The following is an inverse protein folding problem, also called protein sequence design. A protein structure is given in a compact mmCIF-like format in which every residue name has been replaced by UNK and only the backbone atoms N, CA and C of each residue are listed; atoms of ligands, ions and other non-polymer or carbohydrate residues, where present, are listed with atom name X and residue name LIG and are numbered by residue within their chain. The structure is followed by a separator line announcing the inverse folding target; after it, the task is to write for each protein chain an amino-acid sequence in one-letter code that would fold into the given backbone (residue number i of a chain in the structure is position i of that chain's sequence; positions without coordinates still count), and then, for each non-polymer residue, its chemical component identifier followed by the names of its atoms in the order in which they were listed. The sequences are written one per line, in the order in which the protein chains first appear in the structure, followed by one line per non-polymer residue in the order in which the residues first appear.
data_IF_741525034896
#
_entry.id   IF_741525034896
#
_cell.length_a   1.000
_cell.length_b   1.000
_cell.length_c   1.000
_cell.angle_alpha   90.00
_cell.angle_beta   90.00
_cell.angle_gamma   90.00
#
_symmetry.space_group_name_H-M   'P 1'
#
loop_
_entity.id
_entity.type
_entity.pdbx_description
1 polymer ?
#
# COMPACT_ATOMS: atom_id res chain seq x y z
N UNK A 1 4.90 -17.41 -21.33
CA UNK A 1 4.37 -16.28 -21.01
C UNK A 1 3.47 -17.07 -19.66
N UNK A 2 3.74 -17.00 -18.16
CA UNK A 2 2.90 -18.05 -17.25
C UNK A 2 1.41 -17.85 -17.52
N UNK A 3 0.92 -18.90 -17.49
CA UNK A 3 -0.83 -18.55 -17.68
C UNK A 3 -1.27 -17.60 -16.45
N UNK A 4 -0.66 -17.78 -15.43
CA UNK A 4 -0.80 -17.09 -13.91
C UNK A 4 -0.62 -15.57 -13.70
N UNK A 5 0.63 -15.47 -14.13
CA UNK A 5 0.96 -13.73 -14.60
C UNK A 5 -0.25 -13.40 -15.69
N UNK A 6 -0.71 -13.72 -16.71
CA UNK A 6 -1.97 -13.09 -17.53
C UNK A 6 -3.56 -13.10 -16.82
N UNK A 7 -3.71 -14.34 -15.62
CA UNK A 7 -4.76 -14.25 -15.43
C UNK A 7 -4.68 -12.77 -13.90
N UNK A 8 -3.45 -12.74 -13.19
CA UNK A 8 -3.45 -11.62 -12.28
C UNK A 8 -3.47 -10.43 -13.25
N UNK A 9 -2.76 -10.14 -14.36
CA UNK A 9 -3.39 -8.85 -14.92
C UNK A 9 -4.49 -8.87 -15.14
N UNK A 10 -5.54 -9.89 -15.84
CA UNK A 10 -6.68 -9.25 -15.59
C UNK A 10 -7.84 -9.21 -14.50
N UNK A 11 -6.96 -9.67 -13.42
CA UNK A 11 -7.38 -9.51 -11.97
C UNK A 11 -7.30 -7.95 -11.28
N UNK A 12 -6.31 -7.50 -11.98
CA UNK A 12 -5.57 -6.13 -11.69
C UNK A 12 -6.89 -4.90 -12.73
N UNK A 13 -6.84 -5.72 -13.93
CA UNK A 13 -7.86 -4.19 -14.44
C UNK A 13 -9.08 -4.23 -14.18
N UNK A 14 -9.72 -5.11 -13.37
CA UNK A 14 -11.04 -4.94 -12.46
C UNK A 14 -11.21 -4.24 -11.63
N UNK A 15 -10.09 -4.34 -10.74
CA UNK A 15 -10.26 -3.69 -9.60
C UNK A 15 -11.01 -2.31 -9.76
N UNK A 16 -10.72 -1.37 -10.69
CA UNK A 16 -11.36 -0.12 -10.75
C UNK A 16 -13.40 -0.33 -10.41
N UNK A 17 -13.35 -1.69 -11.01
CA UNK A 17 -15.19 -1.89 -10.42
C UNK A 17 -15.21 -2.47 -10.13
N UNK A 18 -14.42 -2.65 -8.90
CA UNK A 18 -14.62 -3.25 -7.62
C UNK A 18 -14.01 -2.01 -5.74
N UNK A 19 -14.18 -0.94 -6.79
CA UNK A 19 -13.96 0.53 -5.43
C UNK A 19 -14.27 0.55 -4.60
N UNK A 20 -16.02 0.13 -4.70
CA UNK A 20 -16.72 -0.03 -3.43
C UNK A 20 -16.03 -1.35 -2.38
N UNK A 21 -15.74 -2.01 -3.11
CA UNK A 21 -15.40 -3.66 -2.42
C UNK A 21 -14.48 -3.29 -1.79
N UNK A 22 -13.45 -2.64 -1.76
CA UNK A 22 -12.03 -2.47 -1.70
C UNK A 22 -11.75 -1.61 -0.18
N UNK A 23 -12.77 -0.10 -0.64
CA UNK A 23 -13.55 0.62 0.32
C UNK A 23 -13.94 0.01 1.31
N UNK A 24 -14.52 -0.65 1.59
CA UNK A 24 -15.62 -1.64 2.31
C UNK A 24 -14.48 -2.70 3.21
N UNK A 25 -13.79 -3.24 2.75
CA UNK A 25 -11.89 -3.94 3.21
C UNK A 25 -11.54 -3.12 4.18
N UNK A 26 -11.04 -1.80 3.61
CA UNK A 26 -10.60 -0.73 4.46
C UNK A 26 -11.34 -0.62 5.71
N UNK A 27 -12.70 -0.40 5.79
CA UNK A 27 -13.81 -0.12 6.67
C UNK A 27 -13.20 -1.10 7.67
N UNK A 28 -13.53 -2.32 7.53
CA UNK A 28 -12.88 -3.74 8.35
C UNK A 28 -11.83 -3.50 8.81
N UNK A 29 -10.79 -3.22 8.38
CA UNK A 29 -9.78 -2.98 9.19
C UNK A 29 -8.98 -1.65 9.77
N UNK A 30 -9.77 -0.54 9.70
CA UNK A 30 -10.07 0.11 10.53
C UNK A 30 -10.50 -0.11 11.75
N UNK A 31 -12.01 -0.84 11.71
CA UNK A 31 -12.42 -1.30 13.01
C UNK A 31 -11.58 -2.11 13.63
N UNK A 32 -10.67 -2.67 13.26
CA UNK A 32 -9.62 -3.92 14.40
C UNK A 32 -10.34 -4.89 15.02
N UNK A 33 -11.29 -5.33 13.86
CA UNK A 33 -11.97 -6.43 14.96
C UNK A 33 -12.62 -7.81 13.72
N UNK A 34 -11.42 -8.27 12.85
CA UNK A 34 -11.65 -9.25 12.09
C UNK A 34 -13.26 -9.61 11.65
N UNK A 35 -13.97 -8.75 11.50
CA UNK A 35 -15.41 -9.05 10.70
C UNK A 35 -15.43 -9.08 9.58
N UNK A 36 -16.71 -9.44 9.31
CA UNK A 36 -17.24 -10.05 8.23
C UNK A 36 -18.50 -8.59 7.76
N UNK A 37 -18.57 -8.58 6.36
CA UNK A 37 -19.44 -7.42 6.41
C UNK A 37 -20.48 -7.58 5.09
N UNK A 38 -21.83 -8.13 5.19
CA UNK A 38 -22.78 -8.51 3.31
C UNK A 38 -22.78 -7.08 2.76
N UNK A 39 -22.03 -7.38 1.35
CA UNK A 39 -22.24 -6.80 0.67
C UNK A 39 -23.53 -6.78 -1.00
N UNK A 40 -24.38 -7.64 -0.45
CA UNK A 40 -25.32 -8.31 -1.26
C UNK A 40 -26.16 -9.59 -0.54
N UNK A 41 -26.90 -9.75 -1.38
CA UNK A 41 -27.51 -10.97 -1.30
C UNK A 41 -27.12 -12.17 -0.83
N UNK A 42 -25.76 -12.62 -1.73
CA UNK A 42 -25.06 -13.43 -1.13
C UNK A 42 -23.51 -13.20 -0.98
N UNK A 43 -23.05 -12.05 -1.13
CA UNK A 43 -21.74 -11.94 -0.91
C UNK A 43 -21.30 -10.72 -0.09
N UNK A 44 -20.27 -11.90 0.81
CA UNK A 44 -19.85 -11.79 2.13
C UNK A 44 -18.29 -10.86 2.09
N UNK A 45 -18.03 -9.81 2.48
CA UNK A 45 -16.78 -10.16 2.68
C UNK A 45 -15.96 -10.22 4.19
N UNK A 46 -14.88 -10.57 4.52
CA UNK A 46 -14.29 -10.86 5.66
C UNK A 46 -12.48 -10.85 5.54
N UNK A 47 -12.26 -10.69 6.86
CA UNK A 47 -10.95 -9.68 7.60
C UNK A 47 -10.78 -10.96 8.36
N UNK A 48 -9.79 -12.23 8.14
CA UNK A 48 -9.68 -12.73 9.02
C UNK A 48 -8.64 -12.31 9.92
N UNK A 49 -8.99 -12.56 11.32
CA UNK A 49 -8.54 -11.78 12.75
C UNK A 49 -6.77 -11.86 12.07
N UNK A 50 -6.83 -12.83 12.21
CA UNK A 50 -5.07 -13.27 12.60
C UNK A 50 -4.13 -13.09 11.31
N UNK A 51 -4.92 -12.76 9.80
CA UNK A 51 -4.56 -12.37 8.53
C UNK A 51 -4.63 -11.08 8.60
N UNK A 52 -4.93 -10.15 9.71
CA UNK A 52 -5.67 -8.52 9.07
C UNK A 52 -4.38 -8.02 8.68
N UNK A 53 -2.98 -8.12 9.16
CA UNK A 53 -1.52 -7.78 8.10
C UNK A 53 -1.66 -7.99 7.08
N UNK A 54 -1.73 -9.34 6.36
CA UNK A 54 -1.58 -9.61 4.86
C UNK A 54 -2.98 -9.17 4.54
N UNK A 55 -3.81 -8.63 4.65
CA UNK A 55 -5.46 -8.09 4.55
C UNK A 55 -5.10 -6.41 4.06
N UNK A 56 -4.57 -6.03 4.99
CA UNK A 56 -4.14 -4.95 4.76
C UNK A 56 -2.73 -4.55 3.86
N UNK A 57 -1.79 -5.28 3.77
CA UNK A 57 -1.25 -5.46 2.64
C UNK A 57 -2.06 -4.80 1.07
N UNK A 58 -2.35 -6.71 1.26
CA UNK A 58 -3.30 -6.69 0.09
C UNK A 58 -4.49 -5.48 -0.69
N UNK A 59 -5.23 -5.45 0.33
CA UNK A 59 -6.18 -3.95 -0.16
C UNK A 59 -5.45 -2.95 -0.50
N UNK A 60 -4.52 -2.45 0.23
CA UNK A 60 -3.99 -1.59 -0.32
C UNK A 60 -3.45 -1.66 -1.89
N UNK A 61 -2.30 -2.86 -2.22
CA UNK A 61 -2.10 -3.37 -3.41
C UNK A 61 -3.37 -3.20 -4.23
N UNK A 62 -4.62 -3.60 -4.07
CA UNK A 62 -5.62 -3.44 -5.05
C UNK A 62 -6.30 -2.02 -4.95
N UNK A 63 -6.16 -1.25 -4.09
CA UNK A 63 -6.50 -0.04 -4.01
C UNK A 63 -5.56 0.97 -5.43
N UNK A 64 -4.34 0.17 -5.43
CA UNK A 64 -3.81 1.40 -6.03
C UNK A 64 -4.07 0.84 -7.84
N UNK A 65 -4.34 -0.25 -7.62
CA UNK A 65 -4.10 -1.27 -8.77
C UNK A 65 -5.63 -1.12 -9.85
N UNK A 66 -7.03 -0.08 -8.17
CA UNK A 66 -8.18 0.35 -8.89
C UNK A 66 -7.97 1.59 -9.70
N UNK A 67 -6.47 2.30 -9.52
CA UNK A 67 -6.06 4.01 -10.06
C UNK A 67 -5.32 3.60 -11.57
N UNK A 68 -5.68 4.11 -12.57
CA UNK A 68 -5.14 3.71 -13.58
C UNK A 68 -3.57 4.36 -13.47
N UNK A 69 -3.15 4.34 -14.49
CA UNK A 69 -1.23 4.43 -14.92
C UNK A 69 -0.46 3.54 -14.65
N UNK A 70 -0.87 2.63 -13.68
CA UNK A 70 0.32 1.81 -13.10
C UNK A 70 1.27 1.18 -14.36
N UNK A 71 2.21 0.86 -14.39
CA UNK A 71 3.48 1.16 -15.71
C UNK A 71 4.12 -0.87 -15.23
N UNK A 72 4.20 -0.62 -13.76
CA UNK A 72 4.90 -1.90 -13.57
C UNK A 72 3.95 -3.08 -13.76
N UNK A 73 3.59 -4.82 -13.77
CA UNK A 73 3.12 -5.40 -13.41
C UNK A 73 2.69 -5.56 -12.16
N UNK A 74 1.34 -6.40 -11.94
CA UNK A 74 0.41 -6.46 -10.55
C UNK A 74 1.40 -7.30 -9.88
N UNK A 75 1.97 -8.34 -10.14
CA UNK A 75 2.92 -9.20 -9.37
C UNK A 75 4.29 -8.62 -9.03
N UNK A 76 4.48 -7.73 -9.78
CA UNK A 76 5.77 -7.16 -9.92
C UNK A 76 5.42 -6.02 -8.37
N UNK A 77 4.51 -5.55 -8.73
CA UNK A 77 3.99 -4.36 -7.58
C UNK A 77 3.82 -4.72 -6.06
N UNK A 78 4.10 -5.78 -5.68
CA UNK A 78 3.39 -6.66 -4.59
C UNK A 78 4.75 -7.65 -4.04
N UNK A 79 4.93 -7.23 -2.76
CA UNK A 79 5.94 -8.07 -2.00
C UNK A 79 5.67 -8.93 -1.27
N UNK A 80 4.04 -9.15 -1.36
CA UNK A 80 3.52 -10.56 -0.58
C UNK A 80 2.91 -11.15 -1.57
N UNK A 81 2.72 -12.84 -1.18
CA UNK A 81 1.91 -13.72 -2.30
C UNK A 81 0.55 -13.81 -2.02
N UNK A 82 -0.02 -14.23 -3.32
CA UNK A 82 -1.55 -14.33 -3.57
C UNK A 82 -1.72 -15.83 -3.74
N UNK A 83 -2.77 -16.37 -3.40
CA UNK A 83 -3.44 -17.79 -3.67
C UNK A 83 -3.83 -17.80 -5.40
N UNK A 84 -4.23 -19.19 -5.35
CA UNK A 84 -4.90 -18.92 -6.96
C UNK A 84 -6.24 -18.50 -7.19
N UNK A 85 -7.19 -17.38 -5.67
CA UNK A 85 -8.39 -16.47 -5.85
C UNK A 85 -7.96 -15.33 -5.61
N UNK A 86 -6.61 -14.93 -5.58
CA UNK A 86 -5.78 -13.44 -5.50
C UNK A 86 -5.73 -13.02 -3.93
N UNK A 87 -6.67 -14.14 -2.99
CA UNK A 87 -6.31 -13.53 -1.88
C UNK A 87 -5.20 -13.68 -1.61
N UNK A 88 -4.47 -12.72 -0.39
CA UNK A 88 -3.37 -13.18 0.84
C UNK A 88 -3.00 -13.94 1.18
N UNK A 89 -1.68 -14.95 1.34
CA UNK A 89 -0.93 -15.91 1.49
C UNK A 89 0.10 -15.47 2.87
N UNK A 90 -0.20 -14.53 3.43
CA UNK A 90 1.07 -13.65 4.28
C UNK A 90 1.37 -12.15 3.80
N UNK A 91 2.29 -11.65 4.18
CA UNK A 91 2.71 -10.55 4.53
C UNK A 91 3.84 -10.78 3.31
N UNK A 92 4.33 -9.44 3.41
CA UNK A 92 5.78 -9.43 2.03
C UNK A 92 6.61 -9.77 3.40
N UNK A 93 7.87 -10.43 2.84
CA UNK A 93 9.19 -11.32 3.51
C UNK A 93 9.70 -9.41 4.00
N UNK A 94 10.19 -10.04 5.59
CA UNK A 94 10.79 -8.66 5.78
C UNK A 94 12.82 -8.18 5.09
N UNK A 95 12.74 -7.05 5.09
CA UNK A 95 14.09 -6.64 3.96
C UNK A 95 13.87 -6.15 2.82
N UNK A 96 12.19 -6.12 2.57
CA UNK A 96 11.91 -5.45 1.03
C UNK A 96 10.26 -4.49 1.38
N UNK A 97 10.44 -3.84 0.39
CA UNK A 97 8.88 -2.68 0.69
C UNK A 97 7.84 -3.90 0.55
N UNK A 98 7.00 -3.11 1.05
CA UNK A 98 5.35 -3.66 0.89
C UNK A 98 4.94 -4.40 -0.43
N UNK A 99 5.22 -3.01 -1.05
CA UNK A 99 5.03 -2.36 -2.47
C UNK A 99 5.53 -1.16 -2.71
N UNK A 100 5.62 -1.53 -4.45
CA UNK A 100 6.28 -0.48 -5.41
C UNK A 100 5.59 -0.13 -6.18
N UNK A 101 4.88 1.07 -6.63
CA UNK A 101 3.89 1.27 -8.01
C UNK A 101 5.06 1.69 -8.76
N UNK A 102 5.16 1.99 -9.82
CA UNK A 102 5.61 2.99 -10.97
C UNK A 102 4.69 3.64 -11.72
N UNK A 103 5.00 4.83 -12.14
CA UNK A 103 4.26 5.30 -13.01
C UNK A 103 5.08 6.14 -13.98
N UNK A 104 4.63 6.52 -14.80
CA UNK A 104 5.91 7.08 -16.16
C UNK A 104 6.75 8.33 -15.34
N UNK A 105 6.27 9.03 -14.65
CA UNK A 105 7.09 10.17 -13.98
C UNK A 105 7.31 9.57 -12.94
N UNK A 106 7.25 8.92 -12.03
CA UNK A 106 7.59 8.63 -10.49
C UNK A 106 7.69 7.45 -9.82
N UNK A 107 7.86 6.78 -9.05
CA UNK A 107 7.74 5.60 -8.09
C UNK A 107 7.09 6.39 -6.83
N UNK A 108 6.15 5.35 -6.45
CA UNK A 108 5.43 5.22 -5.30
C UNK A 108 5.49 3.88 -4.28
N UNK A 109 6.44 4.36 -3.15
CA UNK A 109 6.58 2.81 -2.28
C UNK A 109 5.67 3.10 -1.13
N UNK A 110 5.06 1.75 -0.88
CA UNK A 110 3.61 2.01 -0.06
C UNK A 110 4.51 1.32 1.17
N UNK A 111 4.49 1.52 1.90
CA UNK A 111 4.23 0.74 3.84
C UNK A 111 3.33 0.86 4.12
N UNK A 112 3.35 -0.32 5.30
CA UNK A 112 2.04 -0.49 5.65
C UNK A 112 2.03 -1.21 6.97
N UNK A 113 1.50 -0.66 8.27
CA UNK A 113 1.59 -1.63 9.54
C UNK A 113 0.30 -1.68 10.58
N UNK A 114 -0.01 -2.48 11.04
CA UNK A 114 -1.53 -2.92 11.97
C UNK A 114 -0.84 -2.00 13.59
N UNK A 115 0.49 -1.80 13.63
CA UNK A 115 1.19 -1.05 14.75
C UNK A 115 0.43 0.28 15.12
N UNK A 116 0.29 0.50 16.36
CA UNK A 116 -0.37 1.65 16.46
C UNK A 116 0.27 2.17 17.97
N UNK A 117 1.72 1.47 18.26
CA UNK A 117 1.55 1.66 19.97
C UNK A 117 3.16 2.46 19.62
N UNK A 118 3.73 3.09 20.76
CA UNK A 118 4.82 4.05 21.02
C UNK A 118 5.99 3.40 20.47
N UNK A 119 6.18 2.01 19.99
CA UNK A 119 7.28 1.64 19.46
C UNK A 119 7.08 1.67 18.04
N UNK A 120 6.24 1.86 17.36
CA UNK A 120 6.36 2.49 15.46
C UNK A 120 7.67 2.97 15.17
N UNK A 121 8.00 4.31 15.71
CA UNK A 121 9.10 4.72 15.00
C UNK A 121 10.29 3.64 15.44
N UNK A 122 10.72 2.89 16.27
CA UNK A 122 11.52 1.96 16.67
C UNK A 122 11.54 0.84 15.43
N UNK A 123 10.55 0.40 15.20
CA UNK A 123 10.29 -0.58 14.16
C UNK A 123 10.01 -0.37 13.03
N UNK A 124 9.06 0.82 12.61
CA UNK A 124 9.37 1.21 10.82
C UNK A 124 9.77 2.36 10.99
N UNK A 125 10.15 2.98 11.42
CA UNK A 125 10.75 4.39 11.04
C UNK A 125 12.20 4.27 10.35
N UNK A 126 12.99 3.35 10.68
CA UNK A 126 14.34 3.06 9.50
C UNK A 126 13.82 2.55 8.67
N UNK A 127 13.03 1.19 8.76
CA UNK A 127 13.14 0.46 7.84
C UNK A 127 12.73 0.65 6.33
N UNK A 128 11.31 1.54 6.66
CA UNK A 128 10.79 2.62 5.69
C UNK A 128 11.55 3.65 5.14
N UNK A 129 12.33 4.40 5.99
CA UNK A 129 13.04 5.17 5.07
C UNK A 129 14.30 4.54 4.35
N UNK A 130 15.18 3.44 4.95
CA UNK A 130 15.85 2.57 4.01
C UNK A 130 15.07 2.40 3.02
N UNK A 131 14.25 1.48 2.40
CA UNK A 131 13.53 0.92 1.55
C UNK A 131 13.02 2.38 0.72
N UNK A 132 12.78 3.67 0.84
CA UNK A 132 12.77 4.66 -0.06
C UNK A 132 13.98 5.02 -0.40
N UNK A 133 14.81 5.03 0.56
CA UNK A 133 16.51 5.37 -0.03
C UNK A 133 17.16 4.61 -0.93
N UNK A 134 17.22 3.72 -0.62
CA UNK A 134 17.59 2.18 -1.65
C UNK A 134 17.12 2.69 -3.24
N UNK A 135 15.63 2.97 -3.21
CA UNK A 135 15.11 3.27 -4.45
C UNK A 135 15.06 4.49 -4.76
N UNK A 136 15.08 5.44 -4.24
CA UNK A 136 15.86 6.68 -4.38
C UNK A 136 17.31 6.58 -5.62
N UNK A 137 18.22 5.64 -4.96
CA UNK A 137 19.41 5.49 -5.39
C UNK A 137 19.38 4.32 -6.89
N UNK A 138 18.34 4.05 -7.00
CA UNK A 138 18.14 2.56 -7.80
C UNK A 138 17.02 3.57 -9.28
N UNK A 139 16.12 4.17 -9.36
CA UNK A 139 15.46 4.91 -10.49
C UNK A 139 16.15 6.54 -10.37
N UNK A 140 16.10 6.50 -12.01
CA UNK A 140 16.74 7.90 -12.25
C UNK A 140 15.40 8.87 -12.21
N UNK A 141 13.97 8.59 -11.83
CA UNK A 141 12.58 9.30 -11.52
C UNK A 141 12.74 9.70 -10.01
N UNK A 142 11.56 10.78 -9.39
CA UNK A 142 11.25 10.85 -8.38
C UNK A 142 11.04 9.66 -7.68
N UNK A 143 11.34 9.49 -6.52
CA UNK A 143 10.66 8.27 -5.52
C UNK A 143 9.76 8.99 -4.61
N UNK A 144 8.86 8.46 -4.28
CA UNK A 144 7.92 8.93 -2.80
C UNK A 144 7.57 7.71 -1.99
N UNK A 145 7.58 7.99 -0.71
CA UNK A 145 7.35 6.99 0.29
C UNK A 145 5.72 7.67 0.82
N UNK A 146 4.79 6.42 1.06
CA UNK A 146 3.62 6.23 1.05
C UNK A 146 3.43 5.36 2.72
N UNK A 147 3.72 5.98 3.75
CA UNK A 147 3.26 4.91 5.09
C UNK A 147 1.99 5.02 5.28
N UNK A 148 1.02 3.91 5.98
CA UNK A 148 0.31 4.07 5.92
C UNK A 148 -0.19 3.10 7.44
N UNK A 149 -1.40 3.58 8.36
CA UNK A 149 -1.11 2.74 9.91
C UNK A 149 -2.57 3.26 9.91
N UNK A 150 -3.32 2.08 10.73
CA UNK A 150 -4.44 2.31 11.80
C UNK A 150 -4.29 4.23 12.57
N UNK A 151 -2.96 4.06 12.91
CA UNK A 151 -2.64 5.16 13.78
C UNK A 151 -1.41 5.45 13.50
N UNK A 152 -0.66 6.72 13.59
CA UNK A 152 0.25 7.31 13.26
C UNK A 152 0.77 7.99 14.90
N UNK A 153 2.25 7.14 15.18
CA UNK A 153 2.74 7.91 16.32
C UNK A 153 3.49 8.96 15.82
N UNK A 154 3.12 9.70 16.79
CA UNK A 154 4.05 11.46 16.31
C UNK A 154 5.89 11.48 16.07
N UNK A 155 6.03 10.51 16.88
CA UNK A 155 7.56 10.54 16.29
C UNK A 155 7.92 10.23 14.95
N UNK A 156 7.17 9.01 14.90
CA UNK A 156 6.82 8.36 13.47
C UNK A 156 6.79 9.23 12.27
N UNK A 157 5.65 10.36 12.45
CA UNK A 157 5.49 11.31 11.70
C UNK A 157 6.61 12.45 11.03
N UNK A 158 7.38 12.55 12.70
CA UNK A 158 8.41 13.55 12.61
C UNK A 158 9.27 13.02 11.71
N UNK A 159 10.00 11.64 12.05
CA UNK A 159 10.62 11.52 11.55
C UNK A 159 10.88 11.01 9.92
N UNK A 160 9.50 10.68 9.15
CA UNK A 160 9.78 10.62 8.16
C UNK A 160 9.79 12.18 7.67
N UNK A 161 9.25 13.28 7.95
CA UNK A 161 9.14 14.82 8.01
C UNK A 161 10.28 15.56 7.60
N UNK A 162 11.63 14.54 8.63
CA UNK A 162 13.08 15.24 8.21
C UNK A 162 13.27 14.44 7.13
N UNK A 163 13.14 13.21 7.01
CA UNK A 163 13.30 12.87 5.74
C UNK A 163 14.63 13.03 5.11
N UNK A 164 15.42 12.48 5.73
CA UNK A 164 17.01 12.65 5.65
C UNK A 164 17.73 11.50 5.80
N UNK A 165 18.85 10.81 5.07
CA UNK A 165 18.98 9.75 5.02
C UNK A 165 20.79 9.80 4.33
N UNK A 166 21.66 9.05 5.23
CA UNK A 166 22.87 9.27 4.47
C UNK A 166 23.47 7.93 3.70
N UNK A 167 24.05 7.89 2.66
CA UNK A 167 24.45 6.55 2.23
C UNK A 167 25.70 5.94 2.71
N UNK A 168 25.89 4.76 2.41
CA UNK A 168 27.42 4.19 2.65
C UNK A 168 28.83 5.06 2.25
N UNK A 169 28.45 5.96 1.40
CA UNK A 169 29.36 6.88 0.62
C UNK A 169 29.31 8.42 1.52
N UNK A 170 28.78 8.40 2.40
CA UNK A 170 28.15 9.63 3.28
C UNK A 170 27.47 10.76 2.65
N UNK A 171 26.79 10.60 1.94
CA UNK A 171 26.00 11.11 0.64
C UNK A 171 24.75 10.86 1.30
N UNK A 172 24.43 12.56 1.31
CA UNK A 172 23.05 13.29 1.91
C UNK A 172 22.09 12.83 0.75
N UNK A 173 20.93 11.97 1.48
CA UNK A 173 20.00 12.13 0.40
C UNK A 173 18.49 12.92 0.86
N UNK A 174 17.79 13.36 0.07
CA UNK A 174 16.27 14.22 0.79
C UNK A 174 15.08 13.12 0.47
N UNK A 175 14.42 12.67 1.68
CA UNK A 175 12.90 11.62 1.60
C UNK A 175 12.16 12.52 1.28
N UNK A 176 11.02 11.58 0.53
CA UNK A 176 10.00 12.10 0.81
C UNK A 176 8.58 11.04 0.88
N UNK A 177 8.76 11.19 2.24
CA UNK A 177 7.59 10.31 2.90
C UNK A 177 6.09 10.65 3.44
N UNK A 178 5.16 10.43 3.08
CA UNK A 178 3.88 10.62 3.41
C UNK A 178 3.16 10.05 4.66
N UNK A 179 3.12 10.10 5.97
CA UNK A 179 2.74 9.45 6.52
C UNK A 179 0.88 9.14 6.38
N UNK A 180 0.21 8.49 6.09
CA UNK A 180 -1.25 8.64 6.07
C UNK A 180 -2.31 7.48 6.90
N UNK A 181 -2.98 8.18 7.96
CA UNK A 181 -4.08 7.00 8.67
C UNK A 181 -4.73 6.33 8.00
N UNK A 182 -5.11 5.02 7.44
CA UNK A 182 -6.24 3.83 7.03
C UNK A 182 -7.15 4.90 6.89
N UNK A 183 -7.73 5.21 7.41
CA UNK A 183 -9.04 6.59 7.89
C UNK A 183 -8.97 7.64 6.68
N UNK A 184 -7.72 8.19 6.69
CA UNK A 184 -7.01 9.08 5.79
C UNK A 184 -7.11 8.73 4.42
N UNK A 185 -6.52 7.54 4.00
CA UNK A 185 -6.33 7.29 2.92
C UNK A 185 -7.75 6.41 1.91
N UNK A 186 -8.35 5.79 2.98
CA UNK A 186 -9.67 5.54 2.67
C UNK A 186 -10.88 6.73 2.16
N UNK A 187 -10.82 7.78 3.11
CA UNK A 187 -11.53 8.68 2.81
C UNK A 187 -11.30 9.42 0.99
N UNK A 188 -9.89 9.44 1.07
CA UNK A 188 -9.02 10.20 -0.31
C UNK A 188 -9.20 8.73 -1.23
N UNK A 189 -9.30 7.99 -0.73
CA UNK A 189 -9.66 7.06 -2.10
C UNK A 189 -11.59 6.74 -2.58
N UNK A 190 -12.12 7.09 -1.68
CA UNK A 190 -13.57 6.78 -1.69
C UNK A 190 -14.11 8.11 -2.91
N UNK A 191 -13.27 9.36 -2.01
CA UNK A 191 -13.24 10.67 -3.09
C UNK A 191 -12.72 10.58 -4.20
N UNK A 192 -12.08 10.37 -4.70
CA UNK A 192 -11.39 9.32 -5.90
C UNK A 192 -12.33 8.91 -7.13
N UNK A 193 -13.14 8.17 -6.06
CA UNK A 193 -14.18 7.45 -6.97
C UNK A 193 -15.58 7.91 -7.11
N UNK A 194 -16.24 8.78 -6.09
CA UNK A 194 -17.31 9.40 -6.20
C UNK A 194 -17.43 10.58 -6.79
N UNK A 195 -16.40 11.39 -6.94
CA UNK A 195 -16.07 12.82 -7.97
C UNK A 195 -15.97 12.95 -9.00
N UNK A 196 -15.48 11.61 -9.30
CA UNK A 196 -15.40 11.13 -10.97
C UNK A 196 -13.91 11.90 -11.50
N UNK A 197 -12.73 12.09 -10.48
CA UNK A 197 -11.16 12.23 -10.75
C UNK A 197 -10.66 11.15 -10.94
N UNK A 198 -11.26 10.01 -11.48
CA UNK A 198 -10.96 8.98 -12.56
C UNK A 198 -10.08 8.66 -13.59
N UNK A 199 -9.66 9.85 -13.71
CA UNK A 199 -8.11 10.35 -14.04
C UNK A 199 -7.23 11.63 -13.60
N UNK A 200 -6.08 11.17 -13.42
CA UNK A 200 -5.16 11.51 -12.58
C UNK A 200 -4.69 12.46 -14.02
N UNK A 201 -5.65 14.17 -13.72
CA UNK A 201 -5.42 15.03 -15.10
C UNK A 201 -3.66 14.63 -15.29
N UNK A 202 -3.47 14.69 -16.32
CA UNK A 202 -1.92 14.80 -17.27
C UNK A 202 -1.14 16.31 -16.56
#
# INVERSE_FOLDING_TARGET
QNIDHYKEEKYAQNQRECWYEIYEYMKLLISNNGKSKELGEDYIINVPKAEAAAYLEWILWRAFLAIDHIVNKPYDARGFNVDQDYLPIGTAPGGKPDMIFEFDDYVIVVEVTLSTNSRQEAMEGEPVRRHVADLVQKYKKPVYGLFVANKIDSNTAETFRMGVWYTTQDERLELHIVPLTLTQFSEYFKFIFTENFAEPQK
#
